data_IF_307872516578
#
_entry.id   IF_307872516578
#
_cell.length_a   1.000
_cell.length_b   1.000
_cell.length_c   1.000
_cell.angle_alpha   90.00
_cell.angle_beta   90.00
_cell.angle_gamma   90.00
#
_symmetry.space_group_name_H-M   'P 1'
#
loop_
_entity.id
_entity.type
_entity.pdbx_description
1 polymer ?
#
# COMPACT_ATOMS: atom_id res chain seq x y z
N UNK A 1 30.78 9.92 16.68
CA UNK A 1 31.29 9.70 15.42
C UNK A 1 31.37 7.97 15.45
N UNK A 2 31.06 7.48 16.10
CA UNK A 2 31.08 5.93 16.07
C UNK A 2 29.11 5.61 15.39
N UNK A 3 28.73 6.45 16.09
CA UNK A 3 27.36 6.48 15.67
C UNK A 3 26.76 7.30 13.86
N UNK A 4 27.75 7.35 13.86
CA UNK A 4 27.07 8.53 12.24
C UNK A 4 28.29 6.94 11.04
N UNK A 5 28.76 6.11 11.62
CA UNK A 5 29.59 5.15 10.58
C UNK A 5 28.15 4.05 11.00
N UNK A 6 27.55 3.61 12.21
CA UNK A 6 26.64 2.51 12.64
C UNK A 6 25.34 2.90 11.34
N UNK A 7 24.61 4.03 11.30
CA UNK A 7 23.65 4.72 10.45
C UNK A 7 24.23 4.62 9.23
N UNK A 8 25.32 4.98 8.56
CA UNK A 8 25.64 5.08 7.18
C UNK A 8 25.83 3.17 7.00
N UNK A 9 25.88 2.14 7.68
CA UNK A 9 26.13 0.71 7.11
C UNK A 9 24.58 0.38 7.38
N UNK A 10 23.31 0.93 8.08
CA UNK A 10 22.51 -0.11 8.70
C UNK A 10 21.44 0.76 8.51
N UNK A 11 21.56 2.12 7.62
CA UNK A 11 20.62 3.16 7.39
C UNK A 11 20.19 4.02 8.73
N UNK A 12 19.31 4.99 8.60
CA UNK A 12 18.81 5.59 9.51
C UNK A 12 17.48 5.16 9.76
N UNK A 13 16.53 5.46 10.52
CA UNK A 13 14.72 5.21 10.81
C UNK A 13 14.39 5.42 9.45
N UNK A 14 14.79 7.00 9.67
CA UNK A 14 14.09 7.11 8.56
C UNK A 14 14.22 6.42 6.89
N UNK A 15 15.55 6.18 6.83
CA UNK A 15 15.21 5.63 5.64
C UNK A 15 14.69 3.89 5.61
N UNK A 16 14.93 3.46 6.78
CA UNK A 16 14.08 1.99 6.99
C UNK A 16 12.58 2.09 6.30
N UNK A 17 11.81 3.37 7.15
CA UNK A 17 10.30 3.47 6.89
C UNK A 17 10.59 3.98 5.55
N UNK A 18 11.30 4.41 4.80
CA UNK A 18 10.75 4.83 3.16
C UNK A 18 10.86 3.55 2.64
N UNK A 19 11.94 2.86 2.86
CA UNK A 19 11.99 1.39 2.32
C UNK A 19 10.32 0.42 2.02
N UNK A 20 10.43 0.73 3.37
CA UNK A 20 8.96 0.29 3.92
C UNK A 20 7.60 0.34 3.26
N UNK A 21 8.01 1.93 3.23
CA UNK A 21 6.64 2.52 2.52
C UNK A 21 6.70 2.56 0.51
N UNK A 22 8.04 2.50 0.11
CA UNK A 22 8.02 2.14 -1.10
C UNK A 22 7.98 0.95 -1.86
N UNK A 23 8.03 0.00 -0.56
CA UNK A 23 7.04 -1.51 -0.75
C UNK A 23 5.77 -1.28 -1.03
N UNK A 24 5.58 -0.53 -0.04
CA UNK A 24 3.51 -0.56 -0.44
C UNK A 24 3.39 0.47 -1.64
N UNK A 25 4.07 1.19 -1.61
CA UNK A 25 3.98 1.73 -3.14
C UNK A 25 4.09 0.70 -4.27
N UNK A 26 4.83 0.17 -4.45
CA UNK A 26 5.01 -1.06 -5.58
C UNK A 26 3.91 -1.97 -5.76
N UNK A 27 3.52 -2.03 -4.41
CA UNK A 27 2.17 -3.16 -4.48
C UNK A 27 1.14 -2.59 -5.10
N UNK A 28 0.96 -1.30 -4.84
CA UNK A 28 -0.24 -0.53 -5.37
C UNK A 28 -0.25 -0.46 -6.51
N UNK A 29 0.80 0.08 -7.28
CA UNK A 29 1.30 0.77 -8.72
C UNK A 29 1.15 -1.01 -9.69
N UNK A 30 1.92 -2.44 -8.72
CA UNK A 30 1.12 -3.29 -9.46
C UNK A 30 -0.04 -3.82 -9.70
N UNK A 31 -0.95 -3.07 -9.05
CA UNK A 31 -2.75 -2.96 -9.80
C UNK A 31 -3.03 -2.43 -10.72
N UNK A 32 -2.82 -1.22 -10.95
CA UNK A 32 -2.45 -0.51 -12.19
C UNK A 32 -3.30 -0.81 -13.27
N UNK A 33 -2.82 -1.93 -13.98
CA UNK A 33 -3.02 -2.67 -14.94
C UNK A 33 -4.66 -2.80 -14.39
N UNK A 34 -5.05 -3.53 -13.75
CA UNK A 34 -6.57 -4.00 -13.64
C UNK A 34 -7.19 -3.04 -13.30
N UNK A 35 -7.07 -2.01 -12.78
CA UNK A 35 -7.62 -0.42 -11.84
C UNK A 35 -8.13 -0.01 -13.02
N UNK A 36 -7.08 0.22 -14.34
CA UNK A 36 -7.03 1.42 -15.23
C UNK A 36 -8.06 0.57 -16.29
N UNK A 37 -8.28 -1.26 -16.34
CA UNK A 37 -8.91 -1.25 -17.11
C UNK A 37 -10.52 -1.53 -16.33
N UNK A 38 -10.65 -0.81 -15.68
CA UNK A 38 -12.31 -0.44 -15.05
C UNK A 38 -13.11 0.42 -15.91
N UNK A 39 -14.39 0.70 -15.82
CA UNK A 39 -14.98 1.76 -15.88
C UNK A 39 -15.65 2.59 -14.28
N UNK A 40 -15.87 3.55 -14.62
CA UNK A 40 -16.56 4.54 -13.24
C UNK A 40 -17.37 3.61 -12.86
N UNK A 41 -18.19 3.02 -13.25
CA UNK A 41 -19.30 2.39 -12.42
C UNK A 41 -18.52 1.29 -11.81
N UNK A 42 -17.52 -0.03 -12.51
CA UNK A 42 -16.86 -0.66 -11.76
C UNK A 42 -16.22 -0.38 -10.73
N UNK A 43 -15.49 1.00 -10.68
CA UNK A 43 -14.76 1.74 -9.36
C UNK A 43 -15.59 2.08 -8.51
N UNK A 44 -16.12 2.60 -8.97
CA UNK A 44 -17.67 3.05 -7.58
C UNK A 44 -18.13 1.50 -7.13
N UNK A 45 -18.22 0.43 -7.75
CA UNK A 45 -18.73 -0.59 -6.84
C UNK A 45 -17.44 -1.27 -6.16
N UNK A 46 -16.37 -1.09 -6.66
CA UNK A 46 -15.20 -1.17 -5.47
C UNK A 46 -15.23 -1.17 -4.10
N UNK A 47 -15.86 -0.13 -3.27
CA UNK A 47 -16.16 0.59 -2.28
C UNK A 47 -17.16 -0.40 -1.47
N UNK A 48 -18.47 -0.97 -2.46
CA UNK A 48 -18.98 -1.74 -1.44
C UNK A 48 -18.24 -3.11 -1.29
N UNK A 49 -17.66 -3.71 -2.13
CA UNK A 49 -16.59 -4.86 -1.78
C UNK A 49 -15.95 -4.51 -0.98
N UNK A 50 -15.33 -3.47 -0.61
CA UNK A 50 -14.52 -3.21 0.37
C UNK A 50 -15.25 -3.26 1.49
N UNK A 51 -16.36 -2.66 1.90
CA UNK A 51 -16.89 -2.31 2.88
C UNK A 51 -17.56 -3.65 3.14
N UNK A 52 -17.96 -4.84 2.65
CA UNK A 52 -18.49 -6.29 3.06
C UNK A 52 -16.80 -6.93 3.28
N UNK A 53 -15.61 -6.97 3.06
CA UNK A 53 -14.68 -7.54 3.31
C UNK A 53 -14.69 -6.97 4.37
N UNK A 54 -14.44 -5.77 5.12
CA UNK A 54 -14.21 -5.42 6.43
C UNK A 54 -14.91 -5.67 7.60
N UNK A 55 -16.37 -5.22 6.82
CA UNK A 55 -17.36 -6.79 7.84
C UNK A 55 -17.98 -7.75 8.00
N UNK A 56 -16.84 -8.63 6.77
CA UNK A 56 -16.48 -10.20 7.15
C UNK A 56 -15.34 -9.99 8.31
N UNK A 57 -14.34 -9.26 8.50
CA UNK A 57 -13.79 -9.57 9.37
C UNK A 57 -12.18 -9.16 9.01
N UNK A 58 -12.07 -9.04 7.34
CA UNK A 58 -10.93 -8.43 6.92
C UNK A 58 -10.22 -7.14 7.47
N UNK A 59 -8.74 -6.85 8.20
CA UNK A 59 -8.59 -5.93 8.77
C UNK A 59 -8.45 -5.11 7.87
N UNK A 60 -8.40 -3.59 7.59
CA UNK A 60 -8.25 -2.01 6.87
C UNK A 60 -7.15 -2.36 6.43
N UNK A 61 -5.93 -2.91 7.05
CA UNK A 61 -4.64 -2.68 6.81
C UNK A 61 -4.43 -3.80 5.23
N UNK A 62 -4.94 -4.53 5.10
CA UNK A 62 -5.24 -5.95 3.73
C UNK A 62 -5.97 -5.19 2.81
N UNK A 63 -6.86 -4.90 2.87
CA UNK A 63 -7.47 -3.74 2.04
C UNK A 63 -6.76 -2.83 1.02
N UNK A 64 -5.68 -1.88 2.24
CA UNK A 64 -5.19 -0.44 1.91
C UNK A 64 -4.68 -0.66 0.41
N UNK A 65 -3.76 -1.48 0.13
CA UNK A 65 -3.01 -1.14 -1.21
C UNK A 65 -4.31 -1.11 -2.72
N UNK A 66 -4.68 -1.97 -2.17
CA UNK A 66 -6.46 -2.26 -3.53
C UNK A 66 -7.05 -1.15 -3.28
N UNK A 67 -7.79 -0.34 -2.02
CA UNK A 67 -8.25 0.63 -1.74
C UNK A 67 -7.49 2.28 -2.06
N UNK A 68 -6.18 2.25 -2.04
CA UNK A 68 -5.19 3.05 -2.80
C UNK A 68 -5.35 3.07 -4.39
N UNK A 69 -5.54 1.69 -5.13
CA UNK A 69 -5.28 1.86 -6.28
C UNK A 69 -6.46 2.44 -7.25
N UNK A 70 -7.70 1.78 -6.59
CA UNK A 70 -9.06 2.52 -6.72
C UNK A 70 -9.03 3.82 -6.39
#
# INVERSE_FOLDING_TARGET
MISNILTKIFGSRNERLLKQYAQVVGRINALEPEIAALSDDELKAKTAVFKQRVANGEEIDSIMPEAFAV
#
